data_IF_304411294450
#
_entry.id   IF_304411294450
#
_cell.length_a   1.000
_cell.length_b   1.000
_cell.length_c   1.000
_cell.angle_alpha   90.00
_cell.angle_beta   90.00
_cell.angle_gamma   90.00
#
_symmetry.space_group_name_H-M   'P 1'
#
loop_
_entity.id
_entity.type
_entity.pdbx_description
1 polymer ?
#
# COMPACT_ATOMS: atom_id res chain seq x y z
N UNK A 1 -2.16 -14.20 22.88
CA UNK A 1 -1.90 -13.83 21.26
C UNK A 1 -0.29 -13.62 20.89
N UNK A 2 0.47 -14.50 20.65
CA UNK A 2 1.66 -14.25 20.10
C UNK A 2 1.79 -13.95 19.16
N UNK A 3 2.12 -12.25 18.70
CA UNK A 3 2.38 -11.86 17.53
C UNK A 3 3.28 -11.99 16.74
N UNK A 4 3.38 -13.39 15.95
CA UNK A 4 5.08 -13.29 15.52
C UNK A 4 5.57 -12.68 14.65
N UNK A 5 6.43 -11.87 14.91
CA UNK A 5 6.81 -10.65 14.22
C UNK A 5 7.68 -11.75 12.98
N UNK A 6 7.45 -11.09 11.74
CA UNK A 6 7.75 -12.08 10.96
C UNK A 6 9.05 -12.27 10.37
N UNK A 7 9.81 -13.27 10.88
CA UNK A 7 11.32 -13.87 10.48
C UNK A 7 11.06 -13.92 9.06
N UNK A 8 11.88 -12.80 8.45
CA UNK A 8 11.87 -12.28 6.76
C UNK A 8 12.89 -13.06 6.41
N UNK A 9 13.07 -14.34 7.36
CA UNK A 9 14.18 -15.45 6.29
C UNK A 9 12.86 -16.70 6.08
N UNK A 10 11.74 -16.77 6.25
CA UNK A 10 10.67 -17.77 5.89
C UNK A 10 9.87 -17.26 4.90
N UNK A 11 9.90 -16.05 4.20
CA UNK A 11 8.38 -15.64 3.23
C UNK A 11 8.67 -16.70 2.21
N UNK A 12 7.91 -18.16 2.47
CA UNK A 12 7.63 -18.92 1.18
C UNK A 12 7.09 -18.24 0.01
N UNK A 13 6.90 -18.24 -1.25
CA UNK A 13 6.71 -17.73 -2.00
C UNK A 13 4.70 -17.68 -2.04
N UNK A 14 4.56 -18.67 -1.44
CA UNK A 14 3.21 -18.67 -1.21
C UNK A 14 2.45 -17.54 -0.58
N UNK A 15 3.41 -16.99 0.67
CA UNK A 15 3.11 -15.94 1.51
C UNK A 15 3.23 -14.90 0.58
N UNK A 16 4.07 -14.46 -0.16
CA UNK A 16 4.39 -12.97 -1.08
C UNK A 16 3.00 -13.18 -1.88
N UNK A 17 2.41 -14.62 -2.52
CA UNK A 17 1.27 -14.36 -3.43
C UNK A 17 0.08 -14.35 -2.64
N UNK A 18 -0.21 -15.20 -1.63
CA UNK A 18 -1.07 -14.42 -0.59
C UNK A 18 -1.61 -12.58 -0.24
N UNK A 19 -0.19 -12.28 0.09
CA UNK A 19 0.01 -10.72 0.21
C UNK A 19 -0.97 -9.98 -0.96
N UNK A 20 0.28 -10.25 -2.29
CA UNK A 20 -0.24 -9.62 -3.23
C UNK A 20 -1.88 -9.92 -3.58
N UNK A 21 -2.21 -11.11 -2.96
CA UNK A 21 -3.83 -11.22 -3.44
C UNK A 21 -4.55 -10.64 -2.73
N UNK A 22 -4.32 -10.58 -1.47
CA UNK A 22 -5.34 -9.73 -0.26
C UNK A 22 -5.21 -8.30 -0.62
N UNK A 23 -3.69 -7.83 -1.29
CA UNK A 23 -3.93 -5.91 -1.66
C UNK A 23 -4.53 -6.01 -2.84
N UNK A 24 -4.78 -6.91 -3.97
CA UNK A 24 -5.67 -6.88 -5.07
C UNK A 24 -7.33 -6.92 -4.12
N UNK A 25 -7.79 -7.62 -3.36
CA UNK A 25 -9.05 -7.66 -2.62
C UNK A 25 -9.47 -6.52 -2.15
N UNK A 26 -8.28 -5.74 -1.04
CA UNK A 26 -8.53 -4.62 -0.96
C UNK A 26 -8.40 -3.11 -1.77
N UNK A 27 -7.87 -3.23 -3.05
CA UNK A 27 -8.01 -2.35 -3.84
C UNK A 27 -8.78 -2.39 -4.62
N UNK A 28 -9.80 -3.82 -4.88
CA UNK A 28 -10.90 -3.72 -5.53
C UNK A 28 -11.83 -3.55 -4.81
N UNK A 29 -11.96 -3.86 -3.46
CA UNK A 29 -13.29 -3.15 -2.31
C UNK A 29 -13.64 -1.60 -2.43
N UNK A 30 -12.16 -0.81 -2.20
CA UNK A 30 -12.03 0.53 -2.14
C UNK A 30 -12.31 0.78 -3.98
N UNK A 31 -12.27 0.58 -4.68
CA UNK A 31 -11.98 0.87 -6.39
C UNK A 31 -13.65 0.39 -7.16
N UNK A 32 -14.16 -0.57 -6.38
CA UNK A 32 -15.81 -0.87 -6.80
C UNK A 32 -16.48 0.76 -6.44
N UNK A 33 -16.73 1.02 -4.54
CA UNK A 33 -17.28 2.09 -4.16
C UNK A 33 -16.86 3.12 -4.54
N UNK A 34 -15.79 3.40 -5.02
CA UNK A 34 -15.38 4.71 -5.99
C UNK A 34 -16.39 4.54 -7.60
N UNK A 35 -16.26 3.76 -8.03
CA UNK A 35 -16.52 3.04 -9.64
C UNK A 35 -18.21 3.16 -9.31
N UNK A 36 -19.12 2.46 -8.47
CA UNK A 36 -20.34 2.95 -7.84
C UNK A 36 -20.69 3.94 -7.83
N UNK A 37 -20.04 4.63 -7.12
CA UNK A 37 -20.70 6.55 -6.92
C UNK A 37 -19.92 7.38 -8.15
N UNK A 38 -19.47 6.97 -9.27
CA UNK A 38 -19.12 7.43 -10.50
C UNK A 38 -17.92 8.61 -10.36
N UNK A 39 -17.30 8.33 -9.23
CA UNK A 39 -15.37 9.46 -9.13
C UNK A 39 -14.71 8.77 -9.55
N UNK A 40 -13.98 9.94 -10.09
CA UNK A 40 -12.46 9.87 -10.69
C UNK A 40 -11.68 8.59 -9.94
N UNK A 41 -10.94 7.85 -10.70
CA UNK A 41 -10.07 6.74 -10.12
C UNK A 41 -11.00 5.63 -9.30
N UNK A 42 -10.96 4.47 -10.45
CA UNK A 42 -12.30 3.93 -9.90
C UNK A 42 -11.47 2.41 -9.93
N UNK A 43 -11.93 0.76 -10.12
CA UNK A 43 -11.13 -0.16 -9.95
C UNK A 43 -10.15 -0.59 -10.18
N UNK A 44 -9.43 -0.03 -11.00
CA UNK A 44 -8.21 -0.63 -11.83
C UNK A 44 -7.20 0.42 -10.87
N UNK A 45 -7.42 1.53 -10.91
CA UNK A 45 -6.21 2.47 -10.11
C UNK A 45 -6.24 2.25 -8.97
N UNK A 46 -7.00 1.59 -8.04
CA UNK A 46 -7.29 1.30 -6.68
C UNK A 46 -6.40 0.28 -6.52
N UNK A 47 -6.78 -0.99 -7.42
CA UNK A 47 -5.95 -2.30 -7.41
C UNK A 47 -4.33 -1.86 -8.20
N UNK A 48 -4.33 -1.30 -8.81
CA UNK A 48 -2.96 -0.89 -9.14
C UNK A 48 -1.66 -0.41 -8.20
N UNK A 49 -2.54 0.38 -7.18
CA UNK A 49 -2.10 1.28 -6.56
C UNK A 49 -1.64 0.02 -5.25
N UNK A 50 -2.84 -0.62 -4.71
CA UNK A 50 -2.34 -0.99 -3.91
C UNK A 50 -1.28 -2.59 -3.82
N UNK A 51 -1.25 -2.94 -4.78
CA UNK A 51 -0.36 -4.26 -5.36
C UNK A 51 0.68 -3.69 -5.46
N UNK A 52 1.18 -2.62 -6.27
CA UNK A 52 2.42 -1.97 -6.45
C UNK A 52 3.01 -1.21 -5.00
N UNK A 53 2.21 -0.70 -4.10
CA UNK A 53 2.35 -0.03 -2.54
C UNK A 53 2.91 -1.63 -2.38
N UNK A 54 2.08 -2.49 -1.88
CA UNK A 54 2.41 -3.96 -1.55
C UNK A 54 3.62 -4.56 -1.65
N UNK A 55 3.69 -4.74 -3.47
CA UNK A 55 4.94 -5.26 -3.67
C UNK A 55 6.03 -4.24 -3.30
N UNK A 56 6.04 -3.30 -3.10
CA UNK A 56 7.19 -2.34 -2.45
C UNK A 56 7.73 -2.95 -1.09
N UNK A 57 6.59 -3.00 -0.24
CA UNK A 57 7.00 -3.26 1.19
C UNK A 57 7.18 -5.02 1.07
N UNK A 58 6.59 -5.67 0.02
CA UNK A 58 7.84 -6.80 0.18
C UNK A 58 9.15 -6.98 -0.28
N UNK A 59 9.29 -6.46 -1.32
CA UNK A 59 10.66 -6.05 -1.88
C UNK A 59 11.63 -5.33 -0.63
N UNK A 60 11.18 -4.68 0.05
CA UNK A 60 11.89 -4.09 1.27
C UNK A 60 11.99 -4.92 2.47
N UNK A 61 11.15 -5.59 2.71
CA UNK A 61 11.33 -6.85 3.08
C UNK A 61 12.86 -7.74 2.84
N UNK A 62 12.34 -8.40 1.87
CA UNK A 62 13.13 -9.42 1.48
C UNK A 62 14.68 -8.94 1.09
N UNK A 63 14.99 -7.44 0.63
CA UNK A 63 16.07 -6.89 0.77
C UNK A 63 16.56 -6.74 2.25
N UNK A 64 15.89 -6.50 3.19
CA UNK A 64 16.10 -6.39 4.80
C UNK A 64 16.55 -8.07 5.39
N UNK A 65 15.90 -9.17 4.90
CA UNK A 65 16.04 -10.21 5.32
C UNK A 65 17.44 -10.79 4.68
N UNK A 66 17.84 -10.66 3.41
CA UNK A 66 19.02 -10.52 2.66
C UNK A 66 20.49 -9.83 3.16
N UNK A 67 20.15 -9.22 4.48
CA UNK A 67 21.62 -8.19 4.30
C UNK A 67 22.00 -8.61 5.83
N UNK A 68 23.02 -9.31 5.62
CA UNK A 68 24.28 -9.72 6.51
C UNK A 68 24.65 -8.99 7.31
N UNK A 69 24.42 -8.99 8.38
CA UNK A 69 24.79 -8.24 9.55
C UNK A 69 26.70 -8.76 10.22
N UNK A 70 26.70 -9.25 10.03
CA UNK A 70 28.12 -10.26 10.21
C UNK A 70 29.24 -9.80 9.80
N UNK A 71 29.25 -9.20 8.24
CA UNK A 71 30.45 -8.90 7.57
C UNK A 71 30.70 -7.48 7.36
N UNK A 72 29.56 -6.56 8.09
CA UNK A 72 29.85 -4.89 7.41
C UNK A 72 29.81 -4.21 8.47
N UNK A 73 30.41 -3.76 9.23
CA UNK A 73 30.39 -2.95 10.74
C UNK A 73 30.04 -1.61 9.91
N UNK A 74 29.53 -1.34 8.92
CA UNK A 74 29.32 0.49 8.31
C UNK A 74 28.28 0.20 7.39
N UNK A 75 27.22 -0.96 7.28
CA UNK A 75 25.84 -0.40 6.26
C UNK A 75 24.97 0.02 7.59
N UNK A 76 24.38 1.13 7.36
CA UNK A 76 23.29 1.56 7.81
C UNK A 76 22.11 1.35 6.91
N UNK A 77 21.29 0.22 6.93
CA UNK A 77 20.59 -0.15 6.37
C UNK A 77 19.11 1.15 7.05
N UNK A 78 18.53 1.82 5.90
CA UNK A 78 17.24 2.40 6.62
C UNK A 78 15.92 1.96 6.14
N UNK A 79 15.25 0.90 7.23
CA UNK A 79 14.25 0.16 7.05
C UNK A 79 13.49 1.21 6.73
N UNK A 80 11.80 0.73 5.88
CA UNK A 80 11.12 2.01 5.94
C UNK A 80 11.22 2.81 4.22
N UNK A 81 12.34 3.27 3.64
CA UNK A 81 12.84 4.09 3.04
C UNK A 81 11.52 3.90 1.78
N UNK A 82 11.96 2.74 0.69
CA UNK A 82 11.38 2.82 0.11
C UNK A 82 9.85 2.66 -0.05
N UNK A 83 9.30 2.49 1.45
CA UNK A 83 7.44 2.65 1.70
C UNK A 83 7.49 3.92 1.67
N UNK A 84 8.49 4.82 2.35
CA UNK A 84 8.17 6.30 2.77
C UNK A 84 8.45 6.89 1.04
N UNK A 85 9.04 6.10 0.64
CA UNK A 85 8.82 7.12 -1.00
C UNK A 85 7.46 6.65 -1.94
N UNK A 86 7.13 5.85 -1.50
CA UNK A 86 5.65 5.65 -2.04
C UNK A 86 4.22 6.57 -1.51
N UNK A 87 4.95 6.59 -0.43
CA UNK A 87 4.11 7.24 0.46
C UNK A 87 4.11 8.86 -0.06
N UNK A 88 5.31 9.47 -0.52
CA UNK A 88 5.43 10.59 -1.18
C UNK A 88 5.26 11.00 -2.34
N UNK A 89 5.20 9.70 -3.37
CA UNK A 89 4.90 9.79 -4.68
C UNK A 89 3.53 9.83 -4.63
N UNK A 90 2.84 8.75 -4.04
CA UNK A 90 1.36 9.18 -4.45
C UNK A 90 1.07 9.97 -4.55
N UNK A 91 1.64 11.00 -3.70
CA UNK A 91 1.10 12.40 -3.82
C UNK A 91 0.89 13.24 -5.36
N UNK A 92 2.16 12.76 -6.02
CA UNK A 92 1.94 13.46 -7.44
C UNK A 92 0.48 12.72 -7.74
N UNK A 93 0.23 11.12 -7.76
CA UNK A 93 -1.49 10.81 -8.56
C UNK A 93 -2.36 11.34 -7.85
N UNK A 94 -2.63 11.53 -6.66
CA UNK A 94 -3.47 12.46 -5.99
C UNK A 94 -3.35 14.09 -6.25
N UNK A 95 -2.37 14.57 -6.42
CA UNK A 95 -2.41 16.00 -7.28
C UNK A 95 -3.00 16.01 -8.72
N UNK A 96 -2.75 14.59 -9.51
CA UNK A 96 -3.18 14.59 -10.75
C UNK A 96 -4.68 14.66 -10.74
N UNK A 97 -5.72 14.45 -9.66
CA UNK A 97 -6.64 14.16 -9.46
C UNK A 97 -8.09 15.71 -9.14
N UNK A 98 -6.80 16.23 -8.69
CA UNK A 98 -7.55 17.46 -8.12
C UNK A 98 -7.22 19.08 -9.21
N UNK A 99 -8.56 18.98 -9.63
CA UNK A 99 -8.42 19.82 -10.56
C UNK A 99 -9.99 21.16 -10.18
N UNK A 100 -9.47 22.18 -10.89
CA UNK A 100 -10.49 23.69 -10.43
C UNK A 100 -11.77 23.92 -11.71
N UNK A 101 -12.61 23.62 -11.40
CA UNK A 101 -13.94 24.12 -12.43
C UNK A 101 -14.78 24.83 -11.65
N UNK A 102 -14.95 26.01 -12.43
CA UNK A 102 -15.83 26.91 -12.24
C UNK A 102 -15.52 27.41 -11.00
N UNK A 103 -14.62 27.75 -10.18
CA UNK A 103 -13.90 28.40 -8.48
C UNK A 103 -14.60 27.33 -7.34
N UNK A 104 -14.23 26.21 -8.13
CA UNK A 104 -14.69 24.83 -6.88
C UNK A 104 -13.31 23.67 -7.30
N UNK A 105 -12.95 23.25 -6.11
CA UNK A 105 -12.08 22.74 -6.18
C UNK A 105 -12.88 20.65 -6.04
N UNK A 106 -12.26 19.76 -7.21
CA UNK A 106 -12.79 18.93 -6.88
C UNK A 106 -11.84 17.68 -7.14
N UNK A 107 -12.16 16.91 -6.55
CA UNK A 107 -10.97 15.73 -6.51
C UNK A 107 -10.26 15.33 -5.51
N UNK A 108 -10.64 16.14 -4.22
CA UNK A 108 -10.20 16.04 -2.48
C UNK A 108 -9.54 14.69 -2.72
N UNK A 109 -11.14 14.11 -2.14
CA UNK A 109 -11.51 12.73 -1.83
C UNK A 109 -11.13 11.82 -2.66
N UNK A 110 -10.77 11.58 -3.80
CA UNK A 110 -10.26 11.06 -5.10
C UNK A 110 -8.54 10.94 -4.75
N UNK A 111 -8.41 12.15 -4.14
CA UNK A 111 -6.90 12.05 -4.01
C UNK A 111 -6.40 11.38 -2.60
N UNK A 112 -7.35 12.15 -1.59
CA UNK A 112 -6.89 11.06 0.02
C UNK A 112 -7.55 9.30 -0.59
N UNK A 113 -8.49 8.83 -1.10
CA UNK A 113 -8.65 7.54 -1.33
C UNK A 113 -7.34 7.23 -2.20
N UNK A 114 -6.80 7.79 -2.88
CA UNK A 114 -5.50 7.44 -3.38
C UNK A 114 -4.28 6.80 -2.46
N UNK A 115 -4.58 7.83 -1.91
CA UNK A 115 -3.23 7.78 -0.70
C UNK A 115 -3.37 6.56 0.29
N UNK A 116 -4.98 6.71 0.69
CA UNK A 116 -5.01 5.64 1.36
C UNK A 116 -4.85 3.81 1.07
N UNK A 117 -5.41 4.04 -0.02
CA UNK A 117 -5.00 2.48 -0.75
C UNK A 117 -4.06 2.49 -1.08
N UNK A 118 -2.89 3.38 -1.01
CA UNK A 118 -1.04 2.84 -1.18
C UNK A 118 -0.76 2.28 0.63
N UNK A 119 -1.49 3.52 1.46
CA UNK A 119 -1.29 2.45 2.67
C UNK A 119 -1.45 1.01 3.10
N UNK A 120 -2.74 0.84 2.86
CA UNK A 120 -3.42 0.22 3.08
C UNK A 120 -2.42 -1.29 1.99
N UNK A 121 -2.44 -1.25 1.11
CA UNK A 121 -1.02 -1.70 0.60
C UNK A 121 0.18 -1.86 1.07
N UNK A 122 1.09 -1.09 1.70
CA UNK A 122 2.28 -1.31 2.66
C UNK A 122 1.91 -1.70 3.61
N UNK A 123 0.43 -1.72 4.36
CA UNK A 123 0.67 -2.64 5.72
C UNK A 123 0.01 -4.21 5.09
N UNK A 124 -0.34 -4.18 4.29
CA UNK A 124 -0.68 -5.43 4.05
C UNK A 124 0.59 -6.52 2.86
N UNK A 125 1.22 -5.63 2.66
CA UNK A 125 2.68 -6.40 2.42
C UNK A 125 3.43 -6.79 3.26
N UNK A 126 3.46 -5.90 4.27
CA UNK A 126 3.86 -6.27 5.85
C UNK A 126 3.18 -7.35 6.47
N UNK A 127 1.92 -7.78 6.12
CA UNK A 127 1.70 -8.67 6.69
C UNK A 127 0.38 -8.96 7.89
N UNK A 128 0.31 -7.29 7.95
CA UNK A 128 -0.30 -7.05 8.91
C UNK A 128 -2.09 -6.76 8.56
N UNK A 129 -2.46 -7.95 8.50
CA UNK A 129 -4.00 -8.30 7.66
C UNK A 129 -5.24 -7.68 8.13
N UNK A 130 -4.69 -7.84 9.22
CA UNK A 130 -6.05 -7.39 10.40
C UNK A 130 -5.88 -5.52 10.49
N UNK A 131 -5.05 -4.87 10.41
CA UNK A 131 -4.92 -3.53 10.80
C UNK A 131 -5.42 -2.93 8.98
N UNK A 132 -4.82 -3.88 7.83
CA UNK A 132 -5.25 -3.72 7.08
C UNK A 132 -6.77 -3.51 6.50
N UNK A 133 -7.45 -4.70 6.70
CA UNK A 133 -8.51 -5.05 6.81
C UNK A 133 -9.72 -4.03 7.65
N UNK A 134 -9.46 -3.79 8.69
CA UNK A 134 -10.06 -2.70 9.53
C UNK A 134 -9.91 -1.13 8.82
N UNK A 135 -8.81 -0.88 8.38
CA UNK A 135 -8.72 0.20 7.78
C UNK A 135 -9.38 0.29 6.35
N UNK A 136 -9.38 -0.11 5.72
CA UNK A 136 -10.10 -0.34 4.79
C UNK A 136 -11.84 -0.21 5.17
N UNK A 137 -12.16 -1.20 5.97
CA UNK A 137 -13.54 -1.24 6.35
C UNK A 137 -13.80 0.19 6.79
N UNK A 138 -13.43 0.87 7.82
CA UNK A 138 -13.17 2.61 8.53
C UNK A 138 -13.20 3.24 7.16
N UNK A 139 -12.81 3.46 5.79
CA UNK A 139 -13.19 4.14 4.70
C UNK A 139 -14.33 3.94 4.00
N UNK A 140 -14.97 2.79 4.34
CA UNK A 140 -16.77 2.60 3.50
C UNK A 140 -17.29 3.47 3.89
N UNK A 141 -17.28 3.58 5.41
CA UNK A 141 -18.24 4.38 6.01
C UNK A 141 -18.27 5.71 5.82
#
# INVERSE_FOLDING_TARGET
>A
MSFSLIHANELTSLDLLIRMFVAVLIGCVGGTEREYKNRPAGLRTHVLVCLGACMIALAEGLFTANIDTSTSSNVTYNFGRLCAQVISGIGFLGAGTIFTQRKKIAGLTTAASLWNTACLGIVTGYGYYWLSLCGCALVLV
#
